data_IF_400855607624
#
_entry.id   IF_400855607624
#
_cell.length_a   1.000
_cell.length_b   1.000
_cell.length_c   1.000
_cell.angle_alpha   90.00
_cell.angle_beta   90.00
_cell.angle_gamma   90.00
#
_symmetry.space_group_name_H-M   'P 1'
#
loop_
_entity.id
_entity.type
_entity.pdbx_description
1 polymer ?
#
# COMPACT_ATOMS: atom_id res chain seq x y z
N UNK A 1 -22.60 10.95 16.70
CA UNK A 1 -22.96 9.58 17.11
C UNK A 1 -24.40 9.17 17.50
N UNK A 2 -25.12 9.56 18.02
CA UNK A 2 -26.20 9.24 19.18
C UNK A 2 -27.18 9.46 17.86
N UNK A 3 -27.29 10.69 17.36
CA UNK A 3 -28.23 10.71 15.83
C UNK A 3 -28.35 9.60 14.93
N UNK A 4 -26.83 9.07 14.08
CA UNK A 4 -26.98 7.74 13.18
C UNK A 4 -27.24 6.40 14.01
N UNK A 5 -26.89 6.43 15.42
CA UNK A 5 -27.80 5.11 15.92
C UNK A 5 -29.26 5.06 16.03
N UNK A 6 -29.57 6.59 16.43
CA UNK A 6 -31.16 6.31 16.79
C UNK A 6 -31.50 6.07 15.05
N UNK A 7 -31.68 6.73 14.59
CA UNK A 7 -32.14 6.63 13.24
C UNK A 7 -32.01 4.86 12.76
N UNK A 8 -30.59 4.41 12.50
CA UNK A 8 -30.59 3.20 12.46
C UNK A 8 -31.09 2.09 13.29
N UNK A 9 -31.17 2.06 14.78
CA UNK A 9 -32.09 1.36 15.47
C UNK A 9 -33.55 1.45 15.08
N UNK A 10 -34.37 2.68 14.73
CA UNK A 10 -35.47 2.62 14.19
C UNK A 10 -35.76 2.11 12.76
N UNK A 11 -34.70 2.11 11.81
CA UNK A 11 -35.06 1.97 10.29
C UNK A 11 -34.67 0.71 10.01
N UNK A 12 -34.03 -0.45 10.94
CA UNK A 12 -33.56 -1.66 10.73
C UNK A 12 -35.16 -2.31 11.40
N UNK A 13 -36.00 -1.60 12.25
CA UNK A 13 -36.85 -2.31 13.07
C UNK A 13 -38.12 -2.36 12.31
N UNK A 14 -38.07 -1.78 11.37
CA UNK A 14 -38.92 -1.20 9.92
C UNK A 14 -38.75 -1.95 9.23
N UNK A 15 -37.13 -1.89 8.23
CA UNK A 15 -36.90 -2.68 6.58
C UNK A 15 -35.91 -3.25 6.76
N UNK A 16 -35.74 -4.38 7.69
CA UNK A 16 -34.47 -5.49 8.21
C UNK A 16 -32.99 -4.83 8.39
N UNK A 17 -32.33 -5.47 8.02
CA UNK A 17 -30.88 -5.51 9.16
C UNK A 17 -29.50 -5.15 7.66
N UNK A 18 -28.87 -5.15 8.47
CA UNK A 18 -27.78 -4.41 7.69
C UNK A 18 -27.81 -2.98 7.18
N UNK A 19 -28.48 -2.34 7.79
CA UNK A 19 -28.20 -0.71 7.06
C UNK A 19 -26.75 -0.09 8.13
N UNK A 20 -26.37 0.86 7.07
CA UNK A 20 -25.10 1.60 7.72
C UNK A 20 -25.90 3.39 7.39
N UNK A 21 -26.01 3.72 8.86
CA UNK A 21 -26.74 5.17 9.08
C UNK A 21 -24.91 5.77 9.26
N UNK A 22 -24.75 7.15 8.31
CA UNK A 22 -23.80 8.20 8.44
C UNK A 22 -24.57 9.82 8.82
N UNK A 23 -24.35 10.40 9.42
CA UNK A 23 -24.86 11.75 9.96
C UNK A 23 -23.93 12.39 10.43
N UNK A 24 -23.66 13.94 9.28
CA UNK A 24 -22.94 15.20 9.44
C UNK A 24 -23.74 16.35 9.14
N UNK A 25 -22.94 17.44 10.18
CA UNK A 25 -23.89 18.85 9.38
C UNK A 25 -22.59 19.41 8.78
N UNK A 26 -22.49 19.05 8.22
CA UNK A 26 -21.04 19.56 7.23
C UNK A 26 -21.46 19.20 5.36
N UNK A 27 -20.14 18.87 5.30
CA UNK A 27 -19.99 18.19 4.08
C UNK A 27 -19.97 16.52 3.46
N UNK A 28 -20.37 15.71 3.17
CA UNK A 28 -19.90 14.47 2.62
C UNK A 28 -19.75 13.85 1.97
N UNK A 29 -18.60 13.28 1.66
CA UNK A 29 -18.71 12.11 0.56
C UNK A 29 -18.07 11.02 1.19
N UNK A 30 -18.29 9.90 0.35
CA UNK A 30 -18.22 8.34 0.77
C UNK A 30 -18.10 7.94 -0.60
N UNK A 31 -17.39 6.53 -0.63
CA UNK A 31 -17.43 5.42 -1.54
C UNK A 31 -17.83 4.15 -0.43
N UNK A 32 -18.34 3.40 -1.20
CA UNK A 32 -19.16 2.28 -0.61
C UNK A 32 -19.48 1.45 -2.13
N UNK A 33 -19.50 0.45 -1.78
CA UNK A 33 -20.03 -0.79 -2.54
C UNK A 33 -21.26 -1.10 -1.41
N UNK A 34 -22.71 -0.81 -2.24
CA UNK A 34 -23.86 -0.42 -1.26
C UNK A 34 -24.83 -1.39 -2.85
N UNK A 35 -26.35 -2.29 -2.37
CA UNK A 35 -27.04 -2.25 -3.19
C UNK A 35 -27.98 -1.06 -3.18
N UNK A 36 -28.46 -0.36 -2.13
CA UNK A 36 -29.29 0.37 -2.09
C UNK A 36 -28.88 1.60 -1.40
N UNK A 37 -29.27 2.86 -1.30
CA UNK A 37 -28.73 3.78 -0.33
C UNK A 37 -30.08 4.90 -0.58
N UNK A 38 -29.82 5.76 0.32
CA UNK A 38 -31.08 6.69 0.60
C UNK A 38 -29.75 8.51 1.12
N UNK A 39 -29.68 9.11 0.38
CA UNK A 39 -29.41 11.03 1.64
C UNK A 39 -30.37 11.54 1.18
N UNK A 40 -30.45 12.22 2.31
CA UNK A 40 -31.72 13.16 2.45
C UNK A 40 -31.08 14.25 3.94
N UNK A 41 -31.68 15.16 3.33
CA UNK A 41 -30.46 16.83 4.23
C UNK A 41 -32.24 17.16 5.09
N UNK A 42 -31.61 17.01 6.73
CA UNK A 42 -32.74 17.82 7.65
C UNK A 42 -32.35 19.07 8.55
N UNK A 43 -32.81 19.79 7.78
CA UNK A 43 -31.76 21.39 8.22
C UNK A 43 -30.50 21.36 7.76
N UNK A 44 -29.48 21.15 8.73
CA UNK A 44 -27.49 21.66 8.27
C UNK A 44 -27.29 19.95 8.11
N UNK A 45 -28.39 19.26 8.72
CA UNK A 45 -27.57 17.87 8.63
C UNK A 45 -27.85 17.39 7.48
N UNK A 46 -26.60 16.39 7.08
CA UNK A 46 -26.92 15.67 6.28
C UNK A 46 -26.33 14.04 6.56
N UNK A 47 -27.49 13.21 6.23
CA UNK A 47 -27.98 11.62 6.87
C UNK A 47 -28.09 10.65 5.28
N UNK A 48 -26.77 10.18 5.53
CA UNK A 48 -26.75 8.90 4.55
C UNK A 48 -27.08 7.63 5.10
N UNK A 49 -27.66 7.16 4.30
CA UNK A 49 -28.24 5.19 4.45
C UNK A 49 -28.37 4.27 3.44
N UNK A 50 -27.32 3.35 3.92
CA UNK A 50 -26.99 2.90 2.89
C UNK A 50 -26.99 1.30 3.46
N UNK A 51 -27.80 0.00 2.33
CA UNK A 51 -27.88 -1.26 2.50
C UNK A 51 -25.90 -1.73 1.71
N UNK A 52 -25.58 -2.39 2.32
CA UNK A 52 -24.39 -2.61 1.77
C UNK A 52 -24.50 -3.98 0.93
N UNK A 53 -23.77 -4.13 -0.26
CA UNK A 53 -24.20 -5.54 -1.04
C UNK A 53 -23.04 -6.39 -0.63
N UNK A 54 -24.17 -7.77 -0.87
CA UNK A 54 -23.27 -8.59 -0.29
C UNK A 54 -22.40 -9.71 -1.36
N UNK A 55 -20.96 -8.85 -1.41
CA UNK A 55 -20.17 -9.49 -1.95
C UNK A 55 -19.14 -10.54 -1.57
N UNK A 56 -19.11 -11.43 -2.84
CA UNK A 56 -18.38 -13.08 -2.38
C UNK A 56 -17.37 -13.13 -1.66
N UNK A 57 -17.67 -14.35 -1.03
CA UNK A 57 -16.70 -14.73 0.36
C UNK A 57 -14.97 -15.22 -0.34
N UNK A 58 -14.73 -14.61 -0.84
CA UNK A 58 -12.52 -15.07 -1.66
C UNK A 58 -12.02 -14.29 -1.22
N UNK A 59 -11.24 -14.58 0.27
CA UNK A 59 -10.21 -14.62 0.67
C UNK A 59 -10.06 -13.38 1.80
N UNK A 60 -11.02 -13.93 2.76
CA UNK A 60 -10.65 -12.75 4.54
C UNK A 60 -9.06 -13.21 4.92
N UNK A 61 -7.95 -12.89 4.29
CA UNK A 61 -7.02 -11.97 4.79
C UNK A 61 -6.47 -10.82 5.08
N UNK A 62 -6.32 -10.34 6.44
CA UNK A 62 -5.89 -9.25 6.71
C UNK A 62 -4.43 -8.64 6.76
N UNK A 63 -4.00 -9.52 5.51
CA UNK A 63 -2.79 -9.20 4.82
C UNK A 63 -2.41 -8.68 3.74
N UNK A 64 -1.28 -7.82 3.59
CA UNK A 64 -1.46 -6.98 2.05
C UNK A 64 -1.29 -8.19 0.99
N UNK A 65 -2.18 -7.99 0.31
CA UNK A 65 -2.02 -9.00 -1.30
C UNK A 65 -0.85 -8.45 -2.04
N UNK A 66 -0.42 -7.28 -2.02
CA UNK A 66 0.27 -6.42 -2.42
C UNK A 66 1.49 -5.12 -1.74
N UNK A 67 2.55 -5.31 -1.71
CA UNK A 67 3.24 -3.73 -1.90
C UNK A 67 2.25 -2.57 -0.91
N UNK A 68 2.47 -2.27 -0.03
CA UNK A 68 1.79 -0.57 0.37
C UNK A 68 3.04 0.16 -0.78
N UNK A 69 2.41 1.21 -1.13
CA UNK A 69 3.30 2.06 -1.65
C UNK A 69 3.87 2.94 -0.21
N UNK A 70 5.64 3.05 -0.34
CA UNK A 70 5.98 3.83 0.53
C UNK A 70 5.99 5.37 0.50
N UNK A 71 5.76 5.93 -0.75
CA UNK A 71 5.99 7.18 -0.35
C UNK A 71 4.54 7.59 0.24
N UNK A 72 3.17 6.61 0.01
CA UNK A 72 2.03 7.00 1.17
C UNK A 72 2.29 6.18 2.39
N UNK A 73 3.44 5.32 2.34
CA UNK A 73 3.93 4.70 4.02
C UNK A 73 4.60 6.44 4.66
N UNK A 74 5.47 6.85 3.84
CA UNK A 74 6.11 7.37 4.40
C UNK A 74 5.68 9.47 4.20
N UNK A 75 4.54 9.30 3.54
CA UNK A 75 3.68 10.58 3.87
C UNK A 75 4.41 11.40 4.90
N UNK A 76 4.86 12.66 5.01
CA UNK A 76 5.11 13.94 5.50
C UNK A 76 3.67 13.87 6.20
N UNK A 77 3.49 13.85 7.60
CA UNK A 77 1.77 13.17 8.62
C UNK A 77 1.90 14.99 9.20
N UNK A 78 0.58 15.20 8.32
CA UNK A 78 0.50 16.54 9.11
C UNK A 78 0.19 16.72 10.85
N UNK A 79 1.00 17.65 11.70
CA UNK A 79 0.48 18.23 12.63
C UNK A 79 -1.15 17.63 13.84
N UNK A 80 -0.97 18.09 12.70
CA UNK A 80 -3.08 17.77 12.88
C UNK A 80 -3.60 16.64 12.78
N UNK A 81 -3.01 15.42 12.53
CA UNK A 81 -3.50 14.24 12.95
C UNK A 81 -4.12 13.89 14.49
N UNK A 82 -4.96 13.46 14.19
CA UNK A 82 -5.87 12.50 15.28
C UNK A 82 -6.53 11.35 14.98
N UNK A 83 -5.95 10.20 15.05
CA UNK A 83 -6.25 8.89 15.22
C UNK A 83 -7.75 8.93 16.47
N UNK A 84 -8.75 9.20 16.09
CA UNK A 84 -9.74 8.71 16.98
C UNK A 84 -9.74 7.65 17.30
N UNK A 85 -9.89 6.40 16.42
CA UNK A 85 -10.01 4.86 17.05
C UNK A 85 -9.61 4.33 15.55
N UNK A 86 -8.71 3.13 16.24
CA UNK A 86 -8.58 2.13 14.67
C UNK A 86 -8.09 0.56 15.55
N UNK A 87 -8.87 -0.20 14.52
CA UNK A 87 -8.48 -1.60 15.02
C UNK A 87 -7.58 -2.30 14.07
N UNK A 88 -7.07 -1.40 13.01
CA UNK A 88 -5.99 -1.57 11.95
C UNK A 88 -4.91 -1.82 12.55
N UNK A 89 -3.85 -3.22 12.42
CA UNK A 89 -2.72 -2.90 12.28
C UNK A 89 -1.89 -1.94 12.36
N UNK A 90 -0.60 -1.53 12.51
CA UNK A 90 0.04 0.03 12.49
C UNK A 90 0.31 0.01 11.03
N UNK A 91 0.80 -0.68 10.24
CA UNK A 91 1.09 -1.22 8.63
C UNK A 91 -0.02 -0.48 8.09
N UNK A 92 -1.46 -0.85 8.33
CA UNK A 92 -2.55 -0.83 7.66
C UNK A 92 -3.15 0.51 7.85
N UNK A 93 -3.19 0.97 9.60
CA UNK A 93 -3.30 2.15 9.89
C UNK A 93 -2.45 3.31 8.89
N UNK A 94 -1.08 3.31 9.33
CA UNK A 94 -0.23 4.26 8.32
C UNK A 94 -0.28 4.29 7.20
N UNK A 95 -0.79 3.37 5.78
CA UNK A 95 -1.48 3.56 4.84
C UNK A 95 -2.52 3.98 4.50
N UNK A 96 -3.54 3.93 5.43
CA UNK A 96 -4.74 4.62 5.63
C UNK A 96 -4.46 6.20 5.63
N UNK A 97 -3.74 6.46 6.85
CA UNK A 97 -3.68 7.61 6.76
C UNK A 97 -2.73 8.43 5.37
N UNK A 98 -1.73 7.38 4.83
CA UNK A 98 -0.85 8.05 3.82
C UNK A 98 -1.65 8.42 2.78
N UNK A 99 -3.03 7.83 2.42
CA UNK A 99 -3.57 7.73 1.65
C UNK A 99 -4.52 8.66 1.49
N UNK A 100 -5.07 9.13 2.57
CA UNK A 100 -5.67 10.30 3.09
C UNK A 100 -5.10 11.60 2.86
N UNK A 101 -3.56 11.85 3.47
CA UNK A 101 -2.89 13.07 3.42
C UNK A 101 -2.95 13.33 1.75
N UNK A 102 -2.47 12.33 1.02
CA UNK A 102 -2.28 12.77 -0.38
C UNK A 102 -3.87 12.90 -0.97
N UNK A 103 -4.77 12.17 -0.51
CA UNK A 103 -6.57 12.81 -1.33
C UNK A 103 -6.89 13.93 -0.50
N UNK A 104 -6.04 14.33 0.75
CA UNK A 104 -6.78 15.87 1.08
C UNK A 104 -5.17 17.17 -0.15
N UNK A 105 -4.55 16.77 -0.23
CA UNK A 105 -3.91 17.26 -1.41
C UNK A 105 -4.30 17.30 -2.60
N UNK A 106 -4.77 16.53 -2.98
CA UNK A 106 -4.89 16.31 -4.50
C UNK A 106 -6.54 16.56 -5.08
N UNK A 107 -7.19 16.48 -3.97
CA UNK A 107 -8.92 16.73 -4.03
C UNK A 107 -9.42 17.74 -3.41
N UNK A 108 -9.12 18.94 -3.21
CA UNK A 108 -9.35 20.25 -2.31
C UNK A 108 -10.72 20.15 -2.78
N UNK A 109 -11.87 20.12 -1.28
CA UNK A 109 -12.88 20.53 -1.36
C UNK A 109 -13.95 19.20 -2.31
N UNK A 110 -13.34 18.14 -2.39
CA UNK A 110 -14.32 17.31 -3.48
C UNK A 110 -13.69 16.12 -2.27
N UNK A 111 -14.99 15.81 -1.15
CA UNK A 111 -14.80 14.76 -0.35
C UNK A 111 -15.19 13.70 -1.30
N UNK A 112 -16.10 13.61 -2.15
CA UNK A 112 -16.28 11.96 -2.77
C UNK A 112 -15.06 11.65 -3.54
N UNK A 113 -14.36 12.44 -4.39
CA UNK A 113 -12.84 12.05 -4.85
C UNK A 113 -11.62 11.54 -3.78
N UNK A 114 -12.05 12.60 -2.34
CA UNK A 114 -11.13 11.68 -1.40
C UNK A 114 -11.02 10.63 -0.84
N UNK A 115 -12.55 10.04 -0.42
CA UNK A 115 -13.36 8.59 -0.13
C UNK A 115 -12.78 7.86 -1.15
N UNK A 116 -13.42 7.99 -2.64
CA UNK A 116 -13.01 6.93 -3.48
C UNK A 116 -11.22 7.28 -3.78
N UNK A 117 -10.33 7.82 -3.63
CA UNK A 117 -9.07 7.60 -3.79
C UNK A 117 -8.48 6.48 -2.74
N UNK A 118 -9.06 7.23 -0.91
CA UNK A 118 -8.56 6.14 -0.10
C UNK A 118 -9.33 4.44 -0.16
N UNK A 119 -10.11 4.53 -1.00
CA UNK A 119 -10.36 3.02 -0.90
C UNK A 119 -10.11 2.48 -2.06
N UNK A 120 -9.95 2.90 -3.60
CA UNK A 120 -9.14 1.97 -4.20
C UNK A 120 -7.80 1.85 -4.09
N UNK A 121 -6.95 2.80 -3.63
CA UNK A 121 -5.46 2.28 -2.93
C UNK A 121 -5.63 1.63 -2.16
N UNK A 122 -5.90 1.58 -0.66
CA UNK A 122 -6.52 0.74 0.06
C UNK A 122 -6.94 -0.52 0.01
N UNK A 123 -7.82 -0.73 -1.13
CA UNK A 123 -8.42 -2.01 -1.51
C UNK A 123 -7.48 -2.67 -2.60
N UNK A 124 -6.11 -2.03 -3.45
CA UNK A 124 -5.44 -2.37 -4.20
C UNK A 124 -4.48 -3.15 -3.11
N UNK A 125 -4.22 -2.49 -2.22
CA UNK A 125 -2.95 -3.24 -1.10
C UNK A 125 -3.32 -4.49 -0.18
N UNK A 126 -4.63 -3.97 0.46
CA UNK A 126 -5.69 -4.88 1.49
C UNK A 126 -6.96 -5.59 0.56
N UNK A 127 -7.27 -5.71 -0.10
CA UNK A 127 -8.78 -6.83 -1.05
C UNK A 127 -9.73 -5.92 -0.76
N UNK A 128 -10.50 -5.87 -1.76
CA UNK A 128 -11.61 -5.50 -1.57
C UNK A 128 -12.96 -6.33 -0.25
N UNK A 129 -14.16 -5.97 -0.06
CA UNK A 129 -14.34 -4.56 -0.20
C UNK A 129 -14.01 -3.97 1.08
N UNK A 130 -13.48 -2.59 0.48
CA UNK A 130 -13.73 -1.29 1.78
C UNK A 130 -14.62 -0.44 1.40
N UNK A 131 -15.05 -0.19 2.67
CA UNK A 131 -15.93 1.45 2.45
C UNK A 131 -15.10 2.82 3.40
N UNK A 132 -15.23 3.69 2.57
CA UNK A 132 -14.60 5.04 2.88
C UNK A 132 -15.69 6.46 3.07
N UNK A 133 -15.65 7.31 4.40
CA UNK A 133 -16.30 8.69 4.57
C UNK A 133 -15.22 9.70 4.38
N UNK A 134 -15.42 11.03 3.90
CA UNK A 134 -14.73 11.78 4.29
C UNK A 134 -15.80 12.94 4.77
N UNK A 135 -15.45 14.03 5.47
CA UNK A 135 -16.42 14.95 6.22
C UNK A 135 -15.49 16.50 6.53
N UNK A 136 -15.82 17.40 6.29
CA UNK A 136 -14.65 18.59 7.13
C UNK A 136 -15.14 18.43 8.53
N UNK A 137 -16.00 18.64 8.78
CA UNK A 137 -17.06 18.29 9.85
C UNK A 137 -16.34 17.85 11.30
N UNK A 138 -16.13 18.00 11.96
CA UNK A 138 -15.81 17.11 13.57
C UNK A 138 -16.87 16.76 14.26
N UNK A 139 -17.88 16.15 13.64
CA UNK A 139 -19.52 15.88 14.47
C UNK A 139 -19.44 14.96 13.26
N UNK A 140 -18.94 14.42 12.95
CA UNK A 140 -19.21 12.74 11.94
C UNK A 140 -20.02 11.81 12.96
N UNK A 141 -21.26 11.55 13.37
CA UNK A 141 -21.80 10.49 13.47
C UNK A 141 -22.01 9.31 12.56
N UNK A 142 -21.49 7.94 12.83
CA UNK A 142 -21.56 6.88 12.01
C UNK A 142 -22.39 6.17 12.97
N UNK A 143 -22.74 4.85 12.45
CA UNK A 143 -23.10 3.21 12.95
C UNK A 143 -23.32 2.27 11.98
N UNK A 144 -21.98 1.42 12.10
CA UNK A 144 -21.61 1.02 10.98
C UNK A 144 -21.36 -0.73 11.27
N UNK A 145 -21.71 -1.61 10.63
CA UNK A 145 -21.48 -2.96 11.46
C UNK A 145 -20.13 -3.30 11.02
N UNK A 146 -19.36 -2.83 11.49
CA UNK A 146 -17.54 -2.80 10.72
C UNK A 146 -16.81 -4.76 11.62
N UNK A 147 -15.91 -4.75 10.76
CA UNK A 147 -14.71 -5.71 11.20
C UNK A 147 -14.17 -4.53 12.29
N UNK A 148 -14.17 -5.29 13.42
CA UNK A 148 -13.29 -5.16 14.35
C UNK A 148 -11.73 -4.60 14.43
N UNK A 149 -10.90 -5.27 13.21
CA UNK A 149 -9.54 -5.33 12.65
C UNK A 149 -9.33 -4.83 11.51
N UNK A 150 -10.22 -4.13 11.18
CA UNK A 150 -9.95 -3.85 9.84
C UNK A 150 -10.94 -2.19 9.82
N UNK A 151 -10.62 -1.54 10.62
CA UNK A 151 -11.53 -0.45 10.78
C UNK A 151 -10.41 0.82 11.10
N UNK A 152 -10.92 2.15 10.73
CA UNK A 152 -9.89 3.36 11.30
C UNK A 152 -10.85 4.36 11.06
N UNK A 153 -10.79 5.08 11.88
CA UNK A 153 -11.49 6.43 12.25
C UNK A 153 -10.44 7.44 12.66
N UNK A 154 -10.29 8.60 11.76
CA UNK A 154 -9.22 9.95 12.17
C UNK A 154 -9.16 10.67 11.68
N UNK A 155 -8.52 12.45 12.10
CA UNK A 155 -8.53 13.33 11.74
C UNK A 155 -7.53 13.66 10.91
N UNK A 156 -7.14 13.97 10.00
CA UNK A 156 -5.92 14.75 9.21
C UNK A 156 -6.20 16.04 8.25
N UNK A 157 -5.24 17.13 8.08
CA UNK A 157 -5.30 18.10 7.01
C UNK A 157 -6.65 18.67 7.11
N UNK A 158 -7.79 19.07 8.26
CA UNK A 158 -8.77 19.04 8.31
C UNK A 158 -9.91 18.49 8.01
N UNK A 159 -10.04 17.31 7.44
CA UNK A 159 -10.58 15.97 6.92
C UNK A 159 -10.71 15.50 7.64
N UNK A 160 -11.93 14.38 8.15
CA UNK A 160 -12.44 13.60 9.09
C UNK A 160 -12.62 12.48 8.05
N UNK A 161 -11.45 11.27 8.34
CA UNK A 161 -11.85 9.87 7.32
C UNK A 161 -12.12 8.70 8.12
N UNK A 162 -13.61 8.23 7.70
CA UNK A 162 -13.83 6.68 8.54
C UNK A 162 -13.51 5.76 7.81
N UNK A 163 -12.91 4.60 7.38
CA UNK A 163 -12.33 3.93 6.75
C UNK A 163 -12.59 2.55 7.22
N UNK A 164 -13.76 1.48 6.94
CA UNK A 164 -14.13 0.34 7.40
C UNK A 164 -14.19 -1.17 6.40
N UNK A 165 -14.14 -2.10 6.86
CA UNK A 165 -14.48 -3.34 5.84
C UNK A 165 -15.52 -3.58 6.63
N UNK A 166 -16.94 -3.96 5.85
CA UNK A 166 -17.82 -4.87 6.64
C UNK A 166 -17.86 -6.20 7.58
N UNK A 167 -18.57 -6.30 8.72
CA UNK A 167 -18.21 -7.57 9.50
C UNK A 167 -19.40 -8.20 8.69
N UNK A 168 -19.38 -9.96 8.06
CA UNK A 168 -20.52 -10.20 7.71
C UNK A 168 -20.76 -11.03 8.95
N UNK A 169 -21.53 -11.27 9.94
CA UNK A 169 -21.96 -12.24 10.53
C UNK A 169 -22.74 -13.52 9.67
N UNK A 170 -22.42 -14.58 10.50
CA UNK A 170 -23.18 -15.90 10.45
C UNK A 170 -24.47 -15.66 11.39
N UNK A 171 -26.12 -15.64 10.99
CA UNK A 171 -26.97 -15.62 11.63
C UNK A 171 -27.34 -14.63 11.70
N UNK A 172 -29.03 -14.56 12.56
CA UNK A 172 -30.26 -13.49 12.45
C UNK A 172 -29.68 -12.52 13.25
N UNK A 173 -29.46 -11.23 13.04
CA UNK A 173 -29.12 -10.69 13.76
C UNK A 173 -30.09 -9.93 15.24
N UNK A 174 -29.13 -9.97 16.05
CA UNK A 174 -29.88 -9.70 17.75
C UNK A 174 -29.38 -7.85 17.71
N UNK A 175 -29.35 -6.84 17.59
CA UNK A 175 -28.72 -5.89 17.71
C UNK A 175 -28.07 -5.72 19.02
N UNK A 176 -26.93 -5.08 20.11
CA UNK A 176 -26.53 -5.55 20.66
C UNK A 176 -27.41 -4.55 21.78
N UNK A 177 -27.97 -5.12 23.16
CA UNK A 177 -28.76 -4.63 24.26
C UNK A 177 -27.98 -3.09 24.34
N UNK A 178 -29.07 -1.75 24.67
CA UNK A 178 -29.01 -0.47 25.01
C UNK A 178 -27.49 -0.52 26.38
N UNK A 179 -26.37 -0.64 26.43
CA UNK A 179 -25.48 -0.87 27.15
C UNK A 179 -23.83 -0.97 27.03
N UNK A 180 -23.88 -1.71 26.11
CA UNK A 180 -22.95 -2.72 25.69
C UNK A 180 -21.63 -1.55 25.31
N UNK A 181 -21.94 -0.35 24.96
CA UNK A 181 -20.62 0.22 24.40
C UNK A 181 -19.87 0.48 25.82
N UNK A 182 -18.56 0.15 25.72
CA UNK A 182 -17.87 0.61 26.31
C UNK A 182 -17.26 1.73 26.89
N UNK A 183 -16.79 2.67 27.22
CA UNK A 183 -15.95 3.94 27.06
C UNK A 183 -14.60 3.44 26.86
N UNK A 184 -14.45 4.64 25.19
CA UNK A 184 -13.56 4.99 24.67
C UNK A 184 -12.25 5.44 24.88
N UNK A 185 -11.12 4.24 25.53
CA UNK A 185 -10.08 4.71 26.29
C UNK A 185 -9.03 5.17 25.20
N UNK A 186 -8.76 6.49 25.10
CA UNK A 186 -7.45 7.14 24.48
C UNK A 186 -6.75 5.96 24.25
N UNK A 187 -5.87 5.39 22.76
CA UNK A 187 -5.09 5.43 22.56
C UNK A 187 -4.11 5.82 21.66
N UNK A 188 -2.80 6.53 22.04
CA UNK A 188 -2.12 7.65 21.54
C UNK A 188 -1.30 6.58 20.57
N UNK A 189 -0.85 6.20 19.98
CA UNK A 189 0.23 5.32 19.25
C UNK A 189 1.52 6.64 19.03
N UNK A 190 2.46 6.25 19.61
CA UNK A 190 4.00 6.39 20.08
C UNK A 190 4.58 5.67 18.88
N UNK A 191 5.31 6.89 18.12
CA UNK A 191 6.23 6.60 17.17
C UNK A 191 7.09 5.58 18.03
N UNK A 192 7.64 4.28 17.24
CA UNK A 192 9.17 3.72 17.91
C UNK A 192 10.12 4.07 17.50
N UNK A 193 10.85 5.68 17.90
CA UNK A 193 12.23 6.01 17.41
C UNK A 193 12.93 4.63 17.92
N UNK A 194 14.04 4.49 16.56
CA UNK A 194 14.81 3.29 16.90
C UNK A 194 16.07 3.60 16.79
N UNK A 195 16.79 3.59 17.69
CA UNK A 195 18.39 3.98 18.00
C UNK A 195 19.39 4.25 16.79
N UNK A 196 20.16 4.98 16.45
CA UNK A 196 20.73 4.95 15.47
C UNK A 196 19.70 5.56 14.30
N UNK A 197 20.50 6.46 12.92
CA UNK A 197 19.28 6.69 11.97
C UNK A 197 19.13 6.28 10.69
N UNK A 198 18.65 5.06 12.00
CA UNK A 198 17.77 3.84 11.45
C UNK A 198 16.09 3.85 10.99
N UNK A 199 15.59 3.71 10.08
CA UNK A 199 13.84 3.72 10.17
C UNK A 199 13.55 3.50 8.91
N UNK A 200 12.13 2.07 9.84
CA UNK A 200 11.35 1.01 8.78
C UNK A 200 10.10 1.88 8.50
N UNK A 201 10.33 1.29 7.18
CA UNK A 201 9.46 2.04 6.10
C UNK A 201 8.39 1.16 6.32
N UNK A 202 8.28 0.03 6.06
CA UNK A 202 7.31 -1.08 5.87
C UNK A 202 8.37 -2.23 5.98
N UNK A 203 7.29 -3.33 6.42
CA UNK A 203 7.86 -4.49 6.94
C UNK A 203 6.74 -6.09 7.20
N UNK A 204 6.83 -6.89 6.91
CA UNK A 204 6.18 -8.08 7.36
C UNK A 204 6.94 -9.12 8.28
N UNK A 205 8.16 -8.47 8.63
CA UNK A 205 9.09 -9.60 9.38
C UNK A 205 8.81 -9.39 11.05
N UNK A 206 8.78 -10.09 12.15
CA UNK A 206 9.15 -10.13 13.28
C UNK A 206 9.90 -8.78 13.95
N UNK A 207 9.43 -8.35 14.98
CA UNK A 207 10.46 -7.27 15.37
C UNK A 207 12.35 -7.37 15.64
N UNK A 208 12.19 -9.09 15.97
CA UNK A 208 13.84 -9.54 16.26
C UNK A 208 14.30 -10.23 14.81
N UNK A 209 13.77 -10.04 13.99
CA UNK A 209 14.03 -10.15 12.37
C UNK A 209 14.40 -8.69 11.92
N UNK A 210 13.26 -7.87 12.09
CA UNK A 210 13.92 -6.24 11.97
C UNK A 210 14.62 -5.69 12.75
N UNK A 211 15.11 -5.51 13.74
CA UNK A 211 16.01 -5.66 14.84
C UNK A 211 17.34 -6.22 14.23
N UNK A 212 17.40 -7.22 14.03
CA UNK A 212 18.51 -7.78 13.08
C UNK A 212 18.96 -7.30 11.65
N UNK A 213 18.22 -7.42 10.71
CA UNK A 213 18.39 -6.61 9.40
C UNK A 213 19.03 -5.38 10.30
N UNK A 214 18.37 -4.24 10.70
CA UNK A 214 19.10 -2.96 10.91
C UNK A 214 20.23 -2.82 11.69
N UNK A 215 20.44 -3.66 12.95
CA UNK A 215 21.96 -3.93 12.94
C UNK A 215 22.96 -4.41 12.10
N UNK A 216 22.60 -5.54 11.03
CA UNK A 216 23.56 -6.30 10.25
C UNK A 216 23.63 -5.02 8.95
N UNK A 217 22.82 -4.30 9.16
CA UNK A 217 23.02 -2.93 7.92
C UNK A 217 24.31 -2.04 8.50
N UNK A 218 24.13 -1.66 9.74
CA UNK A 218 24.90 -0.79 10.67
C UNK A 218 26.12 -1.18 10.78
N UNK A 219 26.10 -2.63 11.12
CA UNK A 219 27.90 -3.68 11.41
C UNK A 219 28.47 -3.52 9.78
N UNK A 220 28.01 -3.57 8.71
CA UNK A 220 27.90 -2.84 7.35
C UNK A 220 28.93 -1.82 6.99
N UNK A 221 28.22 -0.91 7.38
CA UNK A 221 28.07 0.84 7.66
C UNK A 221 29.45 0.27 8.43
N UNK A 222 29.96 0.27 9.10
CA UNK A 222 31.45 0.23 10.59
C UNK A 222 32.40 -0.39 9.32
N UNK A 223 31.98 -1.41 8.28
CA UNK A 223 32.95 -1.85 7.35
C UNK A 223 33.47 -0.72 6.35
N UNK A 224 32.75 0.25 6.24
CA UNK A 224 32.52 1.15 5.34
C UNK A 224 31.88 0.51 3.79
N UNK A 225 31.43 -0.68 3.94
CA UNK A 225 30.47 -1.05 2.55
C UNK A 225 29.44 0.13 1.97
N UNK A 226 29.28 1.04 2.53
CA UNK A 226 28.67 2.30 1.70
C UNK A 226 28.95 2.89 0.46
N UNK A 227 29.90 2.67 -0.04
CA UNK A 227 29.83 3.11 -1.23
C UNK A 227 29.76 1.94 -1.95
N UNK A 228 29.78 -0.10 -1.79
CA UNK A 228 30.24 -0.45 -2.07
C UNK A 228 28.90 -1.43 -1.58
N UNK A 229 27.76 -0.59 -2.64
CA UNK A 229 26.16 -1.55 -2.71
C UNK A 229 25.63 -2.91 -3.40
N UNK A 230 26.69 -3.23 -4.21
CA UNK A 230 26.41 -4.78 -4.26
C UNK A 230 27.40 -5.46 -3.05
N UNK A 231 28.55 -5.23 -2.72
CA UNK A 231 28.85 -5.62 -1.43
C UNK A 231 28.02 -5.63 -0.30
N UNK A 232 27.46 -4.63 0.27
CA UNK A 232 26.45 -4.29 1.54
C UNK A 232 25.12 -5.39 1.05
N UNK A 233 25.01 -5.64 -0.20
CA UNK A 233 23.66 -6.21 -0.44
C UNK A 233 24.06 -7.41 -0.15
N UNK A 234 25.21 -8.05 -0.52
CA UNK A 234 25.60 -9.71 -0.04
C UNK A 234 25.82 -9.67 1.31
N UNK A 235 26.27 -9.03 1.90
CA UNK A 235 26.78 -8.84 3.52
C UNK A 235 25.50 -9.11 4.35
N UNK A 236 24.29 -8.17 3.79
CA UNK A 236 23.12 -8.41 4.54
C UNK A 236 21.97 -9.59 4.07
N UNK A 237 22.11 -10.03 3.09
CA UNK A 237 21.43 -11.18 2.22
C UNK A 237 22.56 -12.48 3.15
N UNK A 238 23.56 -12.49 3.29
CA UNK A 238 24.28 -13.84 3.45
C UNK A 238 24.01 -14.12 5.10
N UNK A 239 24.27 -13.04 5.86
CA UNK A 239 23.50 -12.76 7.50
C UNK A 239 22.21 -13.37 7.92
N UNK A 240 21.58 -12.89 6.49
CA UNK A 240 19.99 -13.15 7.01
C UNK A 240 19.66 -14.56 6.55
N UNK A 241 20.49 -15.14 5.13
CA UNK A 241 20.29 -16.60 5.01
C UNK A 241 20.59 -17.49 5.82
N UNK A 242 21.93 -16.96 6.91
CA UNK A 242 22.35 -17.64 7.65
C UNK A 242 22.01 -18.08 9.16
N UNK A 243 20.51 -16.81 9.49
CA UNK A 243 20.13 -17.03 10.45
C UNK A 243 18.64 -17.02 10.08
N UNK A 244 17.69 -17.06 8.94
CA UNK A 244 15.92 -17.00 8.69
C UNK A 244 15.84 -18.35 7.57
N UNK A 245 16.99 -18.70 7.04
CA UNK A 245 17.18 -19.45 6.30
C UNK A 245 17.36 -18.91 4.14
N UNK A 246 17.74 -19.38 3.75
CA UNK A 246 17.42 -19.21 1.90
C UNK A 246 16.07 -19.82 1.18
N UNK A 247 15.60 -18.59 0.62
CA UNK A 247 16.05 -17.88 -0.61
C UNK A 247 15.81 -16.49 0.33
N UNK A 248 16.98 -15.31 0.47
CA UNK A 248 16.81 -13.97 0.08
C UNK A 248 17.00 -13.15 -0.40
N UNK A 249 16.23 -12.04 -0.98
CA UNK A 249 16.85 -11.30 -1.99
C UNK A 249 17.36 -9.75 -1.21
N UNK A 250 18.15 -9.50 -1.76
CA UNK A 250 18.88 -7.88 -1.09
C UNK A 250 18.77 -7.11 -2.24
N UNK A 251 18.76 -5.38 -2.11
CA UNK A 251 19.11 -4.27 -2.98
C UNK A 251 18.78 -3.37 -1.84
N UNK A 252 20.29 -2.29 -2.15
CA UNK A 252 20.74 -1.53 -1.86
C UNK A 252 20.38 -0.54 -2.61
N UNK A 253 20.27 1.05 -1.88
CA UNK A 253 20.50 2.07 -3.03
C UNK A 253 21.20 3.24 -1.91
N UNK A 254 21.33 4.40 -2.44
CA UNK A 254 21.72 5.97 -1.57
C UNK A 254 20.77 6.95 -2.25
N UNK A 255 19.81 6.27 -3.00
CA UNK A 255 18.34 7.17 -3.04
C UNK A 255 17.02 6.25 -2.89
N UNK A 256 16.16 6.88 -3.41
CA UNK A 256 14.38 6.91 -2.94
C UNK A 256 14.40 4.95 -3.91
N UNK A 257 13.81 3.90 -3.49
CA UNK A 257 13.61 2.93 -4.10
C UNK A 257 12.04 3.05 -3.91
N UNK A 258 11.53 2.53 -5.90
CA UNK A 258 10.78 2.22 -6.16
C UNK A 258 11.02 0.66 -6.09
N UNK A 259 9.83 -0.60 -6.33
CA UNK A 259 10.05 -1.53 -6.46
C UNK A 259 8.21 -2.39 -6.94
N UNK A 260 8.36 -3.22 -7.60
CA UNK A 260 6.86 -4.15 -7.59
C UNK A 260 7.78 -5.50 -8.18
N UNK A 261 6.52 -6.44 -7.42
CA UNK A 261 6.70 -7.90 -7.97
C UNK A 261 6.42 -8.73 -6.62
N UNK A 262 6.35 -10.16 -6.68
CA UNK A 262 5.92 -11.49 -5.86
C UNK A 262 6.56 -11.18 -4.81
N UNK A 263 6.70 -11.00 -3.57
CA UNK A 263 7.25 -11.63 -2.45
C UNK A 263 6.59 -11.98 -1.25
N UNK A 264 7.34 -12.92 -0.03
CA UNK A 264 6.52 -13.35 1.07
C UNK A 264 6.05 -11.92 1.75
N UNK A 265 4.79 -11.75 2.23
CA UNK A 265 4.53 -10.45 3.06
C UNK A 265 4.60 -10.88 4.50
N UNK A 266 5.28 -11.71 5.05
CA UNK A 266 5.77 -12.22 5.98
C UNK A 266 7.77 -12.35 6.00
N UNK A 267 8.03 -12.07 5.05
CA UNK A 267 9.28 -12.53 4.56
C UNK A 267 10.19 -11.35 4.25
N UNK A 268 9.89 -10.06 4.29
CA UNK A 268 9.78 -8.58 3.72
C UNK A 268 10.21 -7.67 4.66
N UNK A 269 11.30 -6.99 4.36
CA UNK A 269 11.57 -5.35 5.31
C UNK A 269 12.25 -4.41 4.22
N UNK A 270 11.67 -3.40 4.26
CA UNK A 270 12.06 -2.02 3.08
C UNK A 270 12.22 -0.96 4.81
N UNK A 271 13.74 -0.74 4.41
CA UNK A 271 14.31 0.21 5.82
C UNK A 271 15.45 1.12 5.02
N UNK A 272 15.29 2.32 5.78
CA UNK A 272 16.53 3.08 5.93
C UNK A 272 17.10 3.14 6.87
N UNK A 273 18.84 3.32 6.50
CA UNK A 273 19.74 3.32 7.52
C UNK A 273 21.00 4.70 6.73
N UNK A 274 21.38 6.00 7.32
CA UNK A 274 21.69 7.05 7.10
C UNK A 274 21.27 7.26 6.16
N UNK A 275 22.20 7.32 4.62
CA UNK A 275 21.78 7.56 3.76
C UNK A 275 21.25 6.24 2.87
N UNK A 276 21.43 5.02 3.15
CA UNK A 276 21.30 3.64 2.47
C UNK A 276 19.48 3.48 2.53
N UNK A 277 18.81 3.15 1.45
CA UNK A 277 17.88 2.87 1.49
C UNK A 277 17.98 1.30 1.21
N UNK A 278 16.95 0.24 1.92
CA UNK A 278 17.52 -1.27 1.57
C UNK A 278 15.97 -2.05 2.01
N UNK A 279 15.89 -2.74 0.78
CA UNK A 279 14.83 -3.92 0.44
C UNK A 279 15.52 -4.72 0.49
N UNK A 280 14.98 -6.29 1.35
CA UNK A 280 15.61 -7.22 1.68
C UNK A 280 14.37 -8.18 1.52
N UNK A 281 13.72 -9.34 1.20
CA UNK A 281 13.03 -9.77 0.89
C UNK A 281 12.80 -11.02 -0.14
N UNK A 282 12.12 -12.04 1.24
CA UNK A 282 11.92 -13.71 0.01
C UNK A 282 10.84 -13.38 -0.80
N UNK A 283 11.35 -14.07 -2.39
CA UNK A 283 10.28 -14.08 -2.89
C UNK A 283 9.16 -15.12 -3.35
N UNK A 284 8.31 -15.10 -3.83
CA UNK A 284 6.83 -16.30 -4.05
C UNK A 284 7.46 -17.11 -5.21
N UNK A 285 7.09 -18.22 -5.49
CA UNK A 285 7.18 -19.37 -6.93
C UNK A 285 5.81 -19.21 -7.27
N UNK A 286 5.54 -17.98 -8.14
CA UNK A 286 4.67 -18.38 -8.86
C UNK A 286 4.80 -18.31 -10.65
N UNK A 287 4.19 -18.64 -11.39
CA UNK A 287 4.06 -18.53 -12.65
C UNK A 287 3.05 -18.58 -13.59
N UNK A 288 2.55 -17.79 -14.28
CA UNK A 288 1.89 -17.84 -15.55
C UNK A 288 2.25 -17.71 -16.95
N UNK A 289 1.56 -18.35 -17.72
CA UNK A 289 2.09 -17.66 -19.54
C UNK A 289 1.17 -16.27 -19.65
N UNK A 290 2.50 -15.81 -20.48
CA UNK A 290 2.00 -14.24 -21.07
C UNK A 290 0.52 -14.21 -21.33
N UNK A 291 -0.69 -13.01 -21.03
CA UNK A 291 -1.64 -12.87 -21.69
C UNK A 291 -2.07 -12.98 -23.21
N UNK A 292 -1.27 -11.92 -23.42
CA UNK A 292 -0.56 -11.56 -25.02
C UNK A 292 0.02 -12.68 -25.69
N UNK A 293 -0.87 -13.17 -27.04
CA UNK A 293 -0.40 -13.85 -27.71
C UNK A 293 0.14 -13.51 -29.32
N UNK A 294 0.10 -12.37 -29.42
CA UNK A 294 0.64 -11.61 -30.82
C UNK A 294 2.06 -11.40 -30.20
N UNK A 295 3.02 -11.28 -31.09
CA UNK A 295 4.14 -10.65 -30.93
C UNK A 295 4.32 -8.67 -30.70
N UNK A 296 5.18 -8.83 -29.65
CA UNK A 296 5.45 -7.33 -29.46
C UNK A 296 6.54 -6.21 -30.53
N UNK A 297 5.51 -5.40 -30.83
CA UNK A 297 6.20 -4.37 -31.82
C UNK A 297 6.40 -3.16 -31.01
N UNK A 298 8.10 -2.86 -30.96
CA UNK A 298 8.56 -1.45 -30.07
C UNK A 298 7.92 -0.17 -31.19
N UNK A 299 7.80 0.66 -30.38
CA UNK A 299 7.48 2.09 -31.05
C UNK A 299 8.81 2.43 -32.20
N UNK A 300 8.46 3.52 -32.76
CA UNK A 300 9.53 3.90 -33.63
C UNK A 300 10.39 4.70 -33.24
N UNK A 301 10.27 5.71 -32.05
CA UNK A 301 11.35 6.61 -31.17
C UNK A 301 11.34 6.13 -29.80
N UNK A 302 12.20 5.33 -29.73
CA UNK A 302 12.40 4.85 -28.22
C UNK A 302 13.20 4.89 -27.48
N UNK A 303 14.58 5.97 -28.16
CA UNK A 303 15.80 4.84 -28.27
C UNK A 303 16.91 6.03 -27.80
N UNK A 304 16.38 7.38 -27.76
CA UNK A 304 17.75 8.61 -27.47
C UNK A 304 17.96 8.35 -26.04
N UNK A 305 17.30 8.14 -25.39
CA UNK A 305 17.16 8.82 -23.79
C UNK A 305 17.49 7.49 -22.74
N UNK A 306 17.59 5.81 -23.51
CA UNK A 306 18.02 4.64 -22.59
C UNK A 306 19.37 4.45 -22.51
N UNK A 307 19.81 4.12 -21.78
CA UNK A 307 21.20 3.67 -21.62
C UNK A 307 21.21 2.49 -21.00
N UNK A 308 21.21 0.98 -22.03
CA UNK A 308 21.00 -0.15 -21.45
C UNK A 308 22.49 -0.70 -20.82
N UNK A 309 22.67 -1.10 -19.78
CA UNK A 309 23.79 -1.39 -19.17
C UNK A 309 23.57 -2.86 -19.06
N UNK A 310 22.98 -3.56 -18.53
CA UNK A 310 23.03 -5.18 -19.11
C UNK A 310 21.71 -5.81 -19.10
N UNK A 311 21.86 -6.36 -20.53
CA UNK A 311 20.32 -7.55 -20.02
C UNK A 311 20.98 -9.10 -20.55
N UNK A 312 20.27 -9.77 -20.34
CA UNK A 312 20.09 -11.34 -20.71
C UNK A 312 19.05 -11.60 -21.43
N UNK A 313 18.16 -10.57 -21.80
CA UNK A 313 16.54 -10.55 -22.41
C UNK A 313 16.81 -10.62 -24.17
N UNK A 314 15.61 -10.82 -25.01
CA UNK A 314 16.31 -10.39 -26.24
C UNK A 314 15.60 -9.09 -26.42
N UNK A 315 16.46 -9.13 -27.34
CA UNK A 315 15.83 -6.99 -28.08
C UNK A 315 14.59 -6.94 -28.06
N UNK A 316 13.34 -7.42 -28.29
CA UNK A 316 12.06 -7.68 -28.46
C UNK A 316 11.73 -6.97 -26.74
N UNK A 317 12.34 -7.71 -25.77
CA UNK A 317 11.77 -7.64 -24.10
C UNK A 317 12.53 -6.36 -24.08
N UNK A 318 13.78 -5.99 -24.16
CA UNK A 318 14.81 -5.30 -23.53
C UNK A 318 13.53 -4.29 -24.21
N UNK A 319 13.53 -3.92 -25.24
CA UNK A 319 12.99 -2.71 -26.11
C UNK A 319 11.19 -2.40 -25.52
N UNK A 320 10.94 -3.52 -24.91
CA UNK A 320 9.00 -3.70 -24.04
C UNK A 320 9.95 -2.94 -22.81
N UNK A 321 10.96 -3.45 -22.10
CA UNK A 321 10.71 -2.63 -20.66
C UNK A 321 11.27 -0.95 -20.93
N UNK A 322 12.19 -0.61 -21.99
CA UNK A 322 12.62 0.11 -22.26
C UNK A 322 11.28 1.20 -22.27
N UNK A 323 10.66 0.76 -23.10
CA UNK A 323 9.20 1.58 -23.35
C UNK A 323 8.38 1.87 -22.64
N UNK A 324 7.97 0.79 -21.84
CA UNK A 324 7.15 0.43 -20.78
C UNK A 324 7.62 2.19 -19.20
N UNK A 325 9.10 1.88 -19.18
CA UNK A 325 9.72 2.67 -18.19
C UNK A 325 9.60 3.95 -18.99
N UNK A 326 9.47 4.36 -20.22
CA UNK A 326 9.60 5.46 -20.41
C UNK A 326 8.21 5.99 -20.32
N UNK A 327 6.89 5.23 -21.06
CA UNK A 327 5.64 5.63 -20.61
C UNK A 327 5.35 6.00 -19.04
N UNK A 328 5.72 5.13 -17.99
CA UNK A 328 5.41 5.26 -16.93
C UNK A 328 6.34 6.34 -16.18
N UNK A 329 7.34 6.50 -16.57
CA UNK A 329 7.47 7.88 -16.13
C UNK A 329 6.91 8.78 -16.57
N UNK A 330 6.56 9.12 -17.77
CA UNK A 330 5.92 10.17 -18.44
C UNK A 330 4.87 10.26 -17.67
N UNK A 331 3.83 9.16 -17.24
CA UNK A 331 2.67 9.08 -16.37
C UNK A 331 2.87 9.41 -15.00
N UNK A 332 3.55 9.03 -14.19
CA UNK A 332 3.89 8.87 -12.99
C UNK A 332 5.53 9.66 -12.65
N UNK A 333 5.94 11.09 -12.92
CA UNK A 333 6.97 11.15 -12.60
C UNK A 333 7.79 11.19 -11.32
N UNK A 334 6.58 11.41 -10.08
CA UNK A 334 7.50 11.07 -8.80
C UNK A 334 7.02 9.74 -8.09
N UNK A 335 6.45 9.01 -8.63
CA UNK A 335 5.67 7.83 -7.88
C UNK A 335 6.39 6.86 -8.80
N UNK A 336 7.45 6.35 -8.09
CA UNK A 336 8.46 5.40 -8.21
C UNK A 336 8.03 3.76 -7.83
N UNK A 337 7.09 3.58 -7.06
CA UNK A 337 6.24 2.71 -7.14
C UNK A 337 5.05 2.01 -8.06
N UNK A 338 4.20 3.25 -8.45
CA UNK A 338 3.43 3.29 -9.84
C UNK A 338 4.40 3.27 -11.03
N UNK A 339 5.73 3.57 -11.47
CA UNK A 339 6.27 3.39 -12.15
C UNK A 339 7.03 2.03 -12.81
N UNK A 340 7.15 1.45 -11.24
CA UNK A 340 7.48 0.04 -11.31
C UNK A 340 6.61 -0.80 -11.36
N UNK A 341 5.52 -0.77 -10.92
CA UNK A 341 3.85 -1.25 -11.43
C UNK A 341 3.79 -1.30 -12.67
N UNK A 342 3.51 -0.28 -13.23
CA UNK A 342 3.32 -0.19 -14.62
C UNK A 342 4.38 -1.18 -15.35
N UNK A 343 5.66 -0.95 -15.12
CA UNK A 343 6.56 -1.90 -15.75
C UNK A 343 6.20 -3.24 -15.87
N UNK A 344 6.44 -3.85 -14.54
CA UNK A 344 5.81 -5.31 -14.17
C UNK A 344 4.58 -5.84 -14.84
N UNK A 345 3.57 -4.88 -14.73
CA UNK A 345 2.15 -5.87 -14.99
C UNK A 345 2.39 -5.14 -16.88
N UNK A 346 2.56 -4.19 -16.94
CA UNK A 346 2.67 -4.10 -18.59
C UNK A 346 3.57 -5.41 -19.26
N UNK A 347 5.21 -5.35 -18.74
CA UNK A 347 5.66 -6.75 -19.37
C UNK A 347 4.98 -8.02 -19.21
N UNK A 348 4.37 -8.20 -18.24
CA UNK A 348 4.28 -9.82 -17.72
C UNK A 348 2.36 -9.99 -18.67
N UNK A 349 2.05 -8.98 -19.27
CA UNK A 349 0.79 -9.13 -20.29
C UNK A 349 1.65 -9.67 -21.30
N UNK A 350 3.10 -9.20 -21.67
CA UNK A 350 3.97 -9.99 -22.98
C UNK A 350 4.47 -11.28 -22.54
N UNK A 351 4.99 -11.59 -21.80
CA UNK A 351 6.15 -12.09 -21.16
C UNK A 351 5.92 -13.42 -20.20
N UNK A 352 4.59 -12.92 -19.45
CA UNK A 352 4.06 -14.06 -18.42
C UNK A 352 4.81 -13.49 -16.92
N UNK A 353 4.46 -14.34 -16.15
CA UNK A 353 4.74 -13.85 -14.50
C UNK A 353 5.61 -14.69 -14.19
N UNK A 354 6.43 -14.64 -13.24
CA UNK A 354 6.53 -13.33 -12.30
C UNK A 354 7.69 -12.63 -12.64
N UNK A 355 8.00 -11.73 -12.70
CA UNK A 355 9.07 -10.39 -13.04
C UNK A 355 8.66 -9.54 -11.73
N UNK A 356 9.69 -8.98 -11.02
CA UNK A 356 10.37 -7.52 -10.48
C UNK A 356 10.79 -6.83 -10.98
N UNK A 357 10.21 -5.93 -10.84
CA UNK A 357 11.13 -4.19 -11.33
C UNK A 357 11.03 -3.71 -9.71
N UNK A 358 13.05 -2.80 -9.95
CA UNK A 358 13.25 -1.74 -8.83
C UNK A 358 13.58 -0.91 -9.54
N UNK A 359 13.77 0.27 -9.11
CA UNK A 359 14.00 1.09 -9.52
C UNK A 359 14.64 2.72 -8.51
N UNK A 360 15.56 3.41 -9.10
CA UNK A 360 15.94 4.01 -7.94
C UNK A 360 16.73 5.28 -9.22
N UNK A 361 16.47 6.70 -7.90
CA UNK A 361 17.00 7.95 -8.45
C UNK A 361 18.55 8.03 -8.27
N UNK A 362 19.06 6.83 -7.45
CA UNK A 362 20.75 6.67 -6.73
C UNK A 362 21.04 5.56 -7.71
N UNK A 363 22.20 5.28 -6.86
CA UNK A 363 22.99 4.18 -7.22
C UNK A 363 22.86 2.65 -6.78
N UNK A 364 21.92 1.71 -7.58
CA UNK A 364 22.03 0.38 -7.28
C UNK A 364 22.57 -0.81 -7.06
N UNK A 365 22.71 -1.45 -5.66
CA UNK A 365 23.60 -2.31 -5.68
C UNK A 365 22.77 -3.37 -5.09
N UNK A 366 22.67 -4.41 -5.89
CA UNK A 366 21.65 -5.41 -5.69
C UNK A 366 22.36 -7.43 -5.44
N UNK A 367 21.89 -8.37 -4.82
CA UNK A 367 22.31 -9.46 -4.40
C UNK A 367 20.94 -10.25 -4.08
N UNK A 368 20.92 -10.95 -6.15
CA UNK A 368 19.63 -11.73 -6.05
C UNK A 368 19.84 -12.55 -6.94
N UNK A 369 18.61 -13.66 -6.88
CA UNK A 369 19.25 -15.01 -7.73
C UNK A 369 17.95 -14.65 -8.60
N UNK A 370 18.54 -14.58 -9.84
CA UNK A 370 17.44 -13.92 -11.05
C UNK A 370 17.87 -14.99 -12.29
N UNK A 371 17.00 -15.08 -13.11
CA UNK A 371 17.49 -15.58 -14.40
C UNK A 371 18.30 -14.87 -15.20
N UNK A 372 19.42 -15.33 -15.58
CA UNK A 372 20.52 -14.82 -16.64
C UNK A 372 19.90 -14.46 -17.86
N UNK A 373 18.87 -15.15 -18.08
CA UNK A 373 17.66 -14.86 -20.03
C UNK A 373 17.12 -14.03 -19.68
N UNK A 374 16.54 -13.80 -18.46
CA UNK A 374 15.24 -13.24 -18.19
C UNK A 374 15.78 -11.97 -16.83
N UNK A 375 16.32 -11.00 -17.25
CA UNK A 375 16.75 -9.62 -16.74
C UNK A 375 17.52 -8.15 -17.77
N UNK A 376 16.96 -7.36 -17.08
CA UNK A 376 17.61 -6.25 -18.02
C UNK A 376 17.87 -5.06 -16.37
N UNK A 377 19.31 -4.80 -17.21
CA UNK A 377 19.62 -3.19 -15.92
C UNK A 377 19.68 -1.80 -16.90
N UNK A 378 19.09 -1.33 -16.89
CA UNK A 378 19.16 0.38 -17.93
C UNK A 378 18.89 1.72 -16.58
N UNK A 379 19.13 2.62 -17.33
CA UNK A 379 18.80 3.93 -17.23
C UNK A 379 18.11 4.39 -17.98
N UNK A 380 17.24 5.31 -17.67
CA UNK A 380 16.15 6.19 -18.40
C UNK A 380 16.58 7.53 -17.42
N UNK A 381 17.36 8.56 -18.51
CA UNK A 381 17.77 9.94 -17.44
C UNK A 381 18.02 9.48 -16.20
N UNK A 382 17.88 9.92 -14.67
CA UNK A 382 19.05 9.76 -13.86
C UNK A 382 18.23 8.39 -12.82
N UNK A 383 17.15 7.79 -13.48
CA UNK A 383 16.61 6.68 -13.23
C UNK A 383 17.11 5.24 -13.26
N UNK A 384 17.74 5.05 -12.58
CA UNK A 384 18.45 3.33 -12.88
C UNK A 384 17.30 2.45 -12.87
N UNK A 385 16.70 1.48 -13.60
CA UNK A 385 15.99 -0.04 -13.85
C UNK A 385 16.74 -1.22 -13.89
N UNK A 386 16.25 -1.64 -13.00
CA UNK A 386 16.36 -2.93 -12.73
C UNK A 386 15.64 -4.13 -12.62
N UNK A 387 15.00 -4.52 -13.98
CA UNK A 387 14.00 -5.69 -13.68
C UNK A 387 14.37 -6.76 -14.47
N UNK A 388 13.62 -8.10 -13.77
CA UNK A 388 14.12 -9.44 -13.50
C UNK A 388 13.30 -10.60 -13.34
N UNK A 389 13.39 -12.09 -13.76
CA UNK A 389 12.76 -12.94 -13.09
C UNK A 389 13.66 -13.38 -12.30
N UNK A 390 13.18 -14.30 -11.21
CA UNK A 390 13.77 -15.69 -9.99
C UNK A 390 14.20 -16.51 -11.31
N UNK A 391 15.87 -17.06 -10.41
CA UNK A 391 16.06 -18.07 -11.32
C UNK A 391 15.42 -19.34 -10.48
#
# INVERSE_FOLDING_TARGET
MHLAQHIMMNFEGKYGTAWHCIATDGDLGFFMHYDTHIHLCVGSAIIGLFKLLDVDKSSHTSMPLVSPDPYVMNKPIPSDLRVIKSGMRHDQQQYAIGLAVSAAERFTNDRMGMARYVVIGFEHVYGAPFHCVASSSHLLGFYVHNDANNYTYFRVAGVTFVLFRQQHQLGEVTSPPPGGAQPMDERTTQSIEYPGDARIISSGMPKDAQDFAISTTQAGLEQNFENEKMHMAQYIRNAFEEKYGAPFHCIVSDGHLGFYGRYDPERYIYFAVKHLTIFLFRHINASAPPVRIEEYVAPEDLTSEIRIAASGMTTTMTECAAHLAKEALEKYPEEKMHIAQHIVTGFEEWFGVPYHCVLSDGQLGFNVAYDLNNYTYFAVGPIAVFLFRNS
#
